data_IF_850855743744
#
_entry.id   IF_850855743744
#
_cell.length_a   1.000
_cell.length_b   1.000
_cell.length_c   1.000
_cell.angle_alpha   90.00
_cell.angle_beta   90.00
_cell.angle_gamma   90.00
#
_symmetry.space_group_name_H-M   'P 1'
#
loop_
_entity.id
_entity.type
_entity.pdbx_description
1 polymer ?
#
# COMPACT_ATOMS: atom_id res chain seq x y z
N UNK A 1 -14.56 18.31 5.36
CA UNK A 1 -14.68 17.35 3.98
C UNK A 1 -14.92 16.14 3.72
N UNK A 2 -15.78 14.81 3.65
CA UNK A 2 -15.71 13.69 3.78
C UNK A 2 -15.91 13.25 1.97
N UNK A 3 -14.44 12.73 1.74
CA UNK A 3 -14.16 11.82 0.95
C UNK A 3 -14.57 10.49 1.13
N UNK A 4 -15.60 10.12 -0.11
CA UNK A 4 -16.25 8.92 0.38
C UNK A 4 -15.65 7.89 -0.21
N UNK A 5 -15.61 6.79 0.99
CA UNK A 5 -14.60 5.53 1.00
C UNK A 5 -14.53 4.77 -0.24
N UNK A 6 -13.77 5.10 -1.26
CA UNK A 6 -14.01 5.20 -2.76
C UNK A 6 -12.14 4.12 -2.04
N UNK A 7 -12.31 3.85 -1.73
CA UNK A 7 -10.39 2.88 -1.30
C UNK A 7 -10.83 1.49 -2.40
N UNK A 8 -11.97 1.64 -3.49
CA UNK A 8 -11.90 0.18 -3.82
C UNK A 8 -11.49 0.94 -5.40
N UNK A 9 -11.36 1.96 -6.16
CA UNK A 9 -10.85 2.33 -7.43
C UNK A 9 -9.68 2.53 -8.09
N UNK A 10 -8.77 2.62 -6.62
CA UNK A 10 -7.39 3.22 -6.88
C UNK A 10 -6.86 2.23 -6.54
N UNK A 11 -6.34 1.07 -7.27
CA UNK A 11 -5.42 -0.10 -7.08
C UNK A 11 -4.07 0.49 -6.85
N UNK A 12 -3.61 1.52 -7.60
CA UNK A 12 -2.32 1.81 -8.20
C UNK A 12 -1.49 2.90 -6.84
N UNK A 13 -2.13 3.54 -6.19
CA UNK A 13 -1.64 4.25 -4.98
C UNK A 13 -1.76 3.12 -3.95
N UNK A 14 -2.30 1.72 -3.58
CA UNK A 14 -2.01 0.86 -2.53
C UNK A 14 -0.43 0.47 -2.42
N UNK A 15 -0.17 -0.09 -4.16
CA UNK A 15 1.16 -0.43 -4.62
C UNK A 15 2.14 0.62 -3.88
N UNK A 16 2.26 2.00 -3.97
CA UNK A 16 3.23 3.08 -3.69
C UNK A 16 3.25 3.50 -2.52
N UNK A 17 1.98 3.17 -1.56
CA UNK A 17 2.29 3.76 -0.48
C UNK A 17 1.75 2.71 1.19
N UNK A 18 2.66 3.10 1.52
CA UNK A 18 2.65 1.97 3.09
C UNK A 18 1.13 2.03 3.83
N UNK A 19 0.79 1.00 4.57
CA UNK A 19 -0.59 1.02 4.69
C UNK A 19 -1.01 2.22 5.48
N UNK A 20 0.14 2.40 6.71
CA UNK A 20 0.10 3.24 8.14
C UNK A 20 -0.41 4.53 7.34
N UNK A 21 -0.10 5.21 6.50
CA UNK A 21 0.02 6.72 5.78
C UNK A 21 -0.54 6.70 4.32
N UNK A 22 -1.56 5.56 4.00
CA UNK A 22 -1.98 5.67 2.44
C UNK A 22 -2.88 6.33 1.96
N UNK A 23 -3.73 6.73 3.24
CA UNK A 23 -4.76 7.49 2.69
C UNK A 23 -4.43 8.56 2.37
N UNK A 24 -3.68 9.54 3.64
CA UNK A 24 -3.00 11.26 3.74
C UNK A 24 -2.16 11.53 2.33
N UNK A 25 -1.11 10.53 1.96
CA UNK A 25 -0.37 10.29 1.23
C UNK A 25 -1.05 10.18 -0.64
N UNK A 26 -2.14 9.59 -0.45
CA UNK A 26 -3.02 9.07 -1.66
C UNK A 26 -3.26 10.60 -1.95
N UNK A 27 -4.14 10.82 -1.19
CA UNK A 27 -4.71 12.02 -1.01
C UNK A 27 -3.99 13.71 -1.60
N UNK A 28 -2.87 13.79 -0.84
CA UNK A 28 -2.04 14.93 -1.11
C UNK A 28 -1.08 14.54 -2.60
N UNK A 29 -0.78 13.40 -3.14
CA UNK A 29 -0.76 12.81 -4.30
C UNK A 29 -1.55 13.14 -5.95
N UNK A 30 -2.58 12.66 -5.07
CA UNK A 30 -3.85 12.67 -6.44
C UNK A 30 -4.01 14.45 -6.70
N UNK A 31 -4.35 15.34 -4.85
CA UNK A 31 -4.46 16.83 -5.40
C UNK A 31 -3.29 17.43 -5.37
N UNK A 32 -2.51 17.28 -5.47
CA UNK A 32 -1.13 17.76 -5.93
C UNK A 32 -0.64 17.56 -7.55
N UNK A 33 -1.24 16.27 -8.05
CA UNK A 33 -1.20 15.83 -9.44
C UNK A 33 -2.17 16.14 -10.24
N UNK A 34 -3.49 16.97 -9.66
CA UNK A 34 -4.51 17.45 -10.24
C UNK A 34 -5.46 16.09 -11.25
N UNK A 35 -5.41 15.37 -10.43
CA UNK A 35 -5.97 14.05 -10.80
C UNK A 35 -7.10 13.57 -10.03
N UNK A 36 -8.17 13.49 -10.37
CA UNK A 36 -9.87 13.02 -9.98
C UNK A 36 -9.69 11.58 -9.25
N UNK A 37 -9.76 11.47 -7.72
CA UNK A 37 -9.33 10.24 -7.45
C UNK A 37 -10.61 9.44 -7.90
N UNK A 38 -11.75 9.60 -8.86
CA UNK A 38 -12.78 8.11 -8.98
C UNK A 38 -12.27 7.86 -10.59
N UNK A 39 -11.30 8.50 -11.37
CA UNK A 39 -10.65 8.31 -12.51
C UNK A 39 -10.20 7.02 -12.33
N UNK A 40 -10.45 5.75 -13.34
CA UNK A 40 -10.10 4.59 -13.33
C UNK A 40 -8.57 4.86 -14.51
N UNK A 41 -7.79 3.56 -14.23
CA UNK A 41 -6.76 3.57 -14.61
C UNK A 41 -6.26 3.77 -16.15
N UNK A 42 -7.63 3.11 -16.74
CA UNK A 42 -7.85 3.12 -18.55
C UNK A 42 -8.49 4.74 -19.44
N UNK A 43 -8.47 5.62 -17.88
CA UNK A 43 -9.05 6.80 -18.13
C UNK A 43 -8.17 7.75 -17.73
N UNK A 44 -7.01 7.66 -17.36
CA UNK A 44 -5.51 8.39 -17.54
C UNK A 44 -5.16 8.65 -18.81
N UNK A 45 -4.96 9.81 -18.85
CA UNK A 45 -3.44 10.34 -20.07
C UNK A 45 -2.14 10.37 -20.04
N UNK A 46 -1.47 10.58 -20.53
CA UNK A 46 0.18 10.97 -20.10
C UNK A 46 0.35 11.78 -19.67
N UNK A 47 -0.55 12.88 -19.56
CA UNK A 47 -0.19 14.37 -18.69
C UNK A 47 -0.08 13.73 -16.97
N UNK A 48 -1.09 13.11 -16.98
CA UNK A 48 -2.07 12.26 -15.35
C UNK A 48 -0.87 11.78 -15.09
N UNK A 49 -0.44 10.37 -15.83
CA UNK A 49 0.99 10.06 -15.20
C UNK A 49 2.36 10.62 -15.16
N UNK A 50 2.30 11.72 -16.09
CA UNK A 50 3.33 12.16 -15.61
C UNK A 50 3.58 13.47 -14.40
N UNK A 51 2.06 14.00 -13.85
CA UNK A 51 1.71 14.95 -12.79
C UNK A 51 2.11 13.53 -11.66
N UNK A 52 1.52 12.50 -11.67
CA UNK A 52 1.24 11.89 -11.09
C UNK A 52 2.93 11.12 -11.04
N UNK A 53 3.53 11.26 -11.34
CA UNK A 53 5.14 10.66 -11.13
C UNK A 53 6.07 12.01 -10.02
N UNK A 54 5.49 13.46 -10.95
CA UNK A 54 6.01 14.81 -10.57
C UNK A 54 5.65 14.84 -9.06
N UNK A 55 4.81 13.89 -9.21
CA UNK A 55 4.01 14.32 -7.46
C UNK A 55 4.49 13.44 -6.50
N UNK A 56 4.47 12.05 -7.08
CA UNK A 56 5.39 11.12 -6.35
C UNK A 56 6.55 11.57 -6.08
N UNK A 57 7.52 12.08 -6.74
CA UNK A 57 8.79 11.67 -6.57
C UNK A 57 9.30 13.01 -5.52
N UNK A 58 8.15 14.09 -5.11
CA UNK A 58 8.34 14.98 -4.46
C UNK A 58 8.10 14.57 -2.96
N UNK A 59 6.93 13.58 -3.10
CA UNK A 59 6.90 12.98 -1.69
C UNK A 59 7.98 12.02 -1.35
N UNK A 60 8.76 11.50 -2.41
CA UNK A 60 10.06 10.92 -1.90
C UNK A 60 10.89 11.77 -1.50
N UNK A 61 11.17 13.00 -2.40
CA UNK A 61 12.05 13.78 -1.70
C UNK A 61 11.76 14.08 -0.02
N UNK A 62 10.72 14.48 0.12
CA UNK A 62 10.70 14.49 1.59
C UNK A 62 10.27 13.26 2.28
N UNK A 63 9.86 11.99 2.27
CA UNK A 63 10.73 11.13 2.98
C UNK A 63 11.13 10.02 1.77
N UNK A 64 12.17 9.80 2.13
CA UNK A 64 12.90 8.67 1.47
C UNK A 64 13.15 7.36 1.80
N UNK A 65 12.08 7.12 2.89
CA UNK A 65 11.56 5.56 3.15
C UNK A 65 10.30 5.25 1.97
N UNK A 66 9.54 6.16 1.72
CA UNK A 66 8.86 5.90 0.34
C UNK A 66 9.48 5.20 -0.96
N UNK A 67 10.57 5.75 -1.04
CA UNK A 67 11.37 5.46 -2.49
C UNK A 67 12.25 3.64 -1.97
N UNK A 68 12.15 3.46 -0.95
CA UNK A 68 12.48 2.24 -0.52
C UNK A 68 11.43 1.19 -0.58
N UNK A 69 10.11 1.51 0.19
CA UNK A 69 8.89 0.91 0.33
C UNK A 69 8.68 -0.02 -0.83
N UNK A 70 8.16 -1.72 -0.02
CA UNK A 70 8.02 -2.63 -1.34
C UNK A 70 6.82 -3.64 -0.63
N UNK A 71 5.62 -3.08 -1.39
CA UNK A 71 4.42 -3.52 -0.89
C UNK A 71 4.32 -5.14 -0.90
N UNK A 72 5.39 -5.63 -1.91
CA UNK A 72 5.05 -7.09 -1.66
C UNK A 72 6.02 -7.85 0.16
N UNK A 73 6.65 -7.01 0.64
CA UNK A 73 7.04 -7.32 2.07
C UNK A 73 5.96 -7.07 3.00
N UNK A 74 5.33 -6.14 2.90
CA UNK A 74 4.23 -5.59 3.80
C UNK A 74 2.87 -7.27 3.53
N UNK A 75 3.17 -7.54 2.21
CA UNK A 75 1.85 -8.51 2.14
C UNK A 75 2.90 -9.66 2.69
N UNK A 76 3.76 -9.91 3.03
CA UNK A 76 4.49 -11.47 3.31
C UNK A 76 4.35 -11.45 4.60
N UNK A 77 4.77 -10.05 5.50
CA UNK A 77 4.20 -9.67 6.66
C UNK A 77 3.24 -10.04 6.85
N UNK A 78 1.83 -9.49 6.58
CA UNK A 78 0.74 -9.75 7.07
C UNK A 78 0.42 -11.62 6.82
N UNK A 79 0.93 -12.21 5.70
CA UNK A 79 1.35 -13.77 5.56
C UNK A 79 1.45 -14.71 6.81
N UNK A 80 2.58 -14.20 7.29
CA UNK A 80 3.48 -14.63 8.37
C UNK A 80 2.57 -14.50 9.73
N UNK A 81 2.13 -13.00 10.02
CA UNK A 81 1.08 -13.03 11.46
C UNK A 81 -0.03 -13.65 10.90
N UNK A 82 -1.09 -13.86 9.93
CA UNK A 82 -2.09 -14.66 10.18
C UNK A 82 -1.72 -16.41 10.09
N UNK A 83 -0.67 -16.94 10.13
CA UNK A 83 -0.44 -18.22 10.65
C UNK A 83 0.08 -17.99 12.23
N UNK A 84 -0.71 -18.49 12.93
CA UNK A 84 -0.36 -18.56 14.39
C UNK A 84 0.90 -19.49 14.33
N UNK A 85 1.68 -19.39 14.67
CA UNK A 85 3.43 -20.80 15.02
C UNK A 85 2.50 -21.62 15.24
N UNK A 86 2.56 -22.78 15.04
CA UNK A 86 2.37 -24.01 15.88
C UNK A 86 3.53 -23.98 16.16
N UNK A 87 3.60 -23.70 17.81
CA UNK A 87 4.72 -24.05 18.71
C UNK A 87 4.95 -25.42 18.29
N UNK A 88 6.10 -25.78 17.84
CA UNK A 88 6.67 -27.55 17.65
C UNK A 88 7.22 -27.84 19.42
N UNK A 89 6.69 -27.60 20.33
CA UNK A 89 7.04 -28.26 21.53
C UNK A 89 6.24 -28.98 22.15
N UNK A 90 6.13 -30.30 22.17
CA UNK A 90 6.00 -31.79 22.87
C UNK A 90 5.63 -32.98 21.97
N UNK A 91 7.23 -33.15 21.60
CA UNK A 91 7.39 -34.78 21.79
C UNK A 91 7.37 -35.44 23.13
N UNK A 92 6.93 -36.65 22.94
CA UNK A 92 7.33 -37.67 24.75
C UNK A 92 5.71 -37.50 25.04
N UNK A 93 5.25 -38.01 25.10
CA UNK A 93 4.06 -39.41 25.85
C UNK A 93 3.16 -39.84 25.43
N UNK A 94 3.82 -40.74 24.24
CA UNK A 94 2.68 -41.83 23.71
C UNK A 94 3.36 -43.02 22.84
N UNK A 95 4.22 -43.35 24.04
CA UNK A 95 4.75 -44.73 24.32
C UNK A 95 4.09 -44.91 25.50
N UNK A 96 3.19 -45.30 25.39
CA UNK A 96 2.38 -46.77 27.37
C UNK A 96 0.97 -46.09 26.75
N UNK A 97 0.50 -46.88 26.04
CA UNK A 97 -0.91 -48.17 26.09
C UNK A 97 -1.69 -48.58 25.30
#
# INVERSE_FOLDING_TARGET
MLIPDNTKSNFYSRMLLPQSQRTELAEQMLLTADVEPTLRPTELSISHFRNLADAYSKLCEEDAGLFSYEFRDELRQKKKQRRPSCTIEEEAERDRH
#
